data_IF_897056351039
#
_entry.id   IF_897056351039
#
_cell.length_a   1.000
_cell.length_b   1.000
_cell.length_c   1.000
_cell.angle_alpha   90.00
_cell.angle_beta   90.00
_cell.angle_gamma   90.00
#
_symmetry.space_group_name_H-M   'P 1'
#
loop_
_entity.id
_entity.type
_entity.pdbx_description
1 polymer ?
#
# COMPACT_ATOMS: atom_id res chain seq x y z
N UNK A 1 -22.55 50.04 -39.76
CA UNK A 1 -23.47 48.99 -40.22
C UNK A 1 -22.86 48.14 -40.84
N UNK A 2 -22.09 46.75 -40.37
CA UNK A 2 -23.09 45.68 -39.72
C UNK A 2 -21.98 44.72 -39.24
N UNK A 3 -22.79 44.34 -37.75
CA UNK A 3 -22.02 43.63 -36.90
C UNK A 3 -21.70 41.86 -37.34
N UNK A 4 -21.35 41.20 -37.52
CA UNK A 4 -21.16 39.60 -37.53
C UNK A 4 -20.38 38.90 -36.25
N UNK A 5 -20.78 38.20 -35.64
CA UNK A 5 -19.91 38.02 -33.98
C UNK A 5 -18.94 36.18 -34.43
N UNK A 6 -18.34 36.03 -33.51
CA UNK A 6 -17.64 34.86 -32.85
C UNK A 6 -16.93 33.79 -33.66
N UNK A 7 -15.80 33.92 -33.09
CA UNK A 7 -15.40 32.76 -32.58
C UNK A 7 -13.76 32.32 -31.70
N UNK A 8 -14.36 32.55 -30.28
CA UNK A 8 -13.14 32.82 -29.30
C UNK A 8 -12.84 31.03 -29.79
N UNK A 9 -11.69 30.48 -30.17
CA UNK A 9 -10.83 28.91 -30.10
C UNK A 9 -10.83 28.90 -28.72
N UNK A 10 -11.79 28.35 -27.78
CA UNK A 10 -11.55 27.74 -26.63
C UNK A 10 -10.25 27.23 -26.41
N UNK A 11 -9.62 27.83 -25.37
CA UNK A 11 -8.05 26.76 -25.23
C UNK A 11 -8.44 25.55 -25.21
N UNK A 12 -7.50 24.50 -26.29
CA UNK A 12 -7.27 23.52 -25.76
C UNK A 12 -7.06 23.07 -24.14
N UNK A 13 -7.87 22.87 -22.92
CA UNK A 13 -7.81 22.98 -21.35
C UNK A 13 -6.80 21.41 -21.87
N UNK A 14 -5.69 21.35 -21.52
CA UNK A 14 -4.79 20.21 -20.85
C UNK A 14 -5.66 19.68 -19.63
N UNK A 15 -6.09 18.75 -19.80
CA UNK A 15 -7.29 17.98 -19.49
C UNK A 15 -6.73 17.62 -18.00
N UNK A 16 -5.91 17.67 -17.54
CA UNK A 16 -5.49 17.25 -15.87
C UNK A 16 -6.30 16.46 -15.55
N UNK A 17 -6.72 15.04 -16.02
CA UNK A 17 -7.16 13.89 -15.54
C UNK A 17 -6.06 13.60 -14.59
N UNK A 18 -6.12 14.38 -13.52
CA UNK A 18 -5.81 13.84 -12.22
C UNK A 18 -5.45 12.26 -12.36
N UNK A 19 -4.83 11.99 -12.82
CA UNK A 19 -4.78 10.35 -12.38
C UNK A 19 -4.46 10.05 -11.23
N UNK A 20 -5.39 9.64 -10.53
CA UNK A 20 -5.20 9.42 -8.68
C UNK A 20 -4.16 8.99 -8.32
N UNK A 21 -3.49 9.63 -7.76
CA UNK A 21 -2.51 9.69 -6.48
C UNK A 21 -2.32 8.26 -6.63
N UNK A 22 -0.89 7.53 -6.68
CA UNK A 22 -0.68 6.07 -6.32
C UNK A 22 -0.85 5.90 -5.21
N UNK A 23 -1.73 4.58 -4.47
CA UNK A 23 -2.09 4.19 -3.42
C UNK A 23 -0.40 4.48 -2.61
N UNK A 24 -0.84 4.32 -0.96
CA UNK A 24 0.80 4.74 -0.66
C UNK A 24 -0.09 4.53 1.09
N UNK A 25 1.33 3.44 1.76
CA UNK A 25 0.93 3.79 2.78
C UNK A 25 2.22 4.44 3.57
N UNK A 26 1.86 4.67 4.65
CA UNK A 26 3.36 5.64 5.50
C UNK A 26 3.09 4.93 7.17
N UNK A 27 4.61 4.34 7.06
CA UNK A 27 4.98 3.71 8.18
C UNK A 27 5.66 4.45 9.27
N UNK A 28 4.56 4.93 10.51
CA UNK A 28 5.20 5.58 11.51
C UNK A 28 5.28 4.15 12.80
N UNK A 29 6.54 4.06 13.48
CA UNK A 29 7.00 3.40 14.58
C UNK A 29 8.04 3.99 15.54
N UNK A 30 7.28 4.80 16.97
CA UNK A 30 8.42 5.74 17.41
C UNK A 30 9.06 4.89 18.12
N UNK A 31 8.99 3.68 18.83
CA UNK A 31 9.85 2.82 19.63
C UNK A 31 11.05 1.95 18.94
N UNK A 32 10.58 1.76 17.46
CA UNK A 32 11.85 1.58 16.74
C UNK A 32 12.13 3.33 16.06
N UNK A 33 11.92 4.13 16.41
CA UNK A 33 12.85 5.53 15.76
C UNK A 33 12.45 5.41 14.50
N UNK A 34 11.12 4.76 14.05
CA UNK A 34 10.76 4.83 12.15
C UNK A 34 10.07 5.61 12.35
N UNK A 35 10.11 7.06 10.95
CA UNK A 35 8.95 7.91 10.52
C UNK A 35 9.33 7.89 9.40
N UNK A 36 8.10 8.36 9.05
CA UNK A 36 7.73 8.49 7.40
C UNK A 36 8.42 7.36 6.23
N UNK A 37 8.35 6.52 6.90
CA UNK A 37 8.76 5.47 5.98
C UNK A 37 7.40 5.17 4.81
N UNK A 38 7.51 5.65 4.02
CA UNK A 38 6.36 6.16 2.54
C UNK A 38 6.92 4.43 1.75
N UNK A 39 5.71 3.95 1.17
CA UNK A 39 5.52 2.65 0.50
C UNK A 39 4.68 3.29 -0.36
N UNK A 40 4.93 2.99 -1.73
CA UNK A 40 4.03 3.41 -2.95
C UNK A 40 3.87 2.08 -3.79
N UNK A 41 2.48 2.27 -3.97
CA UNK A 41 2.18 0.99 -5.11
C UNK A 41 1.92 1.43 -6.54
N UNK A 42 2.44 1.35 -7.21
CA UNK A 42 2.67 2.38 -8.49
C UNK A 42 2.01 1.48 -9.44
N UNK A 43 1.09 1.90 -9.90
CA UNK A 43 -0.22 1.31 -11.10
C UNK A 43 -1.26 0.97 -10.67
N UNK A 44 -1.17 1.05 -9.28
CA UNK A 44 -2.43 0.45 -8.88
C UNK A 44 -3.51 1.76 -7.87
N UNK A 45 -4.79 1.40 -8.06
CA UNK A 45 -5.91 2.59 -8.29
C UNK A 45 -6.69 2.39 -6.75
N UNK A 46 -6.92 3.10 -5.66
CA UNK A 46 -7.56 3.10 -4.97
C UNK A 46 -8.88 3.95 -4.91
N UNK A 47 -10.02 3.95 -4.46
CA UNK A 47 -11.22 4.09 -4.73
C UNK A 47 -11.78 5.43 -3.00
N UNK A 48 -10.59 4.74 -2.45
CA UNK A 48 -11.10 5.25 -0.53
C UNK A 48 -9.83 6.59 -0.38
N UNK A 49 -10.88 6.77 0.57
CA UNK A 49 -10.18 7.91 0.89
C UNK A 49 -8.97 7.50 2.14
N UNK A 50 -7.86 8.59 2.45
CA UNK A 50 -6.77 8.34 2.94
C UNK A 50 -7.05 8.13 4.67
N UNK A 51 -6.82 7.12 5.28
CA UNK A 51 -6.98 7.36 6.79
C UNK A 51 -5.35 6.45 7.44
N UNK A 52 -5.86 6.69 8.57
CA UNK A 52 -4.74 6.47 9.59
C UNK A 52 -5.14 5.27 10.25
N UNK A 53 -4.41 4.00 10.40
CA UNK A 53 -4.90 2.81 10.92
C UNK A 53 -3.98 2.71 12.22
N UNK A 54 -4.07 2.57 13.54
CA UNK A 54 -3.02 2.74 14.62
C UNK A 54 -3.51 0.79 15.05
N UNK A 55 -2.29 -0.17 14.73
CA UNK A 55 -2.17 -1.18 15.56
C UNK A 55 -1.91 -1.58 16.45
N UNK A 56 -2.85 -0.93 17.52
CA UNK A 56 -2.93 -1.38 18.67
C UNK A 56 -3.91 -1.75 19.98
N UNK A 57 -4.87 -2.46 18.62
CA UNK A 57 -5.72 -3.51 19.33
C UNK A 57 -6.27 -4.39 18.04
N UNK A 58 -7.14 -5.57 18.05
CA UNK A 58 -7.30 -6.52 16.98
C UNK A 58 -8.10 -5.97 15.59
N UNK A 59 -8.35 -6.21 14.78
CA UNK A 59 -9.18 -6.47 14.00
C UNK A 59 -9.46 -5.18 12.85
N UNK A 60 -8.39 -4.17 12.96
CA UNK A 60 -8.75 -2.89 12.61
C UNK A 60 -9.14 -3.16 11.18
N UNK A 61 -9.80 -1.95 10.55
CA UNK A 61 -10.03 -1.74 8.89
C UNK A 61 -8.84 -1.13 8.32
N UNK A 62 -8.13 -1.41 7.30
CA UNK A 62 -7.66 -0.91 6.54
C UNK A 62 -7.97 -0.52 5.33
N UNK A 63 -7.85 0.97 4.82
CA UNK A 63 -8.39 2.07 3.58
C UNK A 63 -8.31 1.07 2.52
N UNK A 64 -7.11 0.16 2.27
CA UNK A 64 -7.72 -0.86 0.82
C UNK A 64 -6.72 -2.34 1.68
N UNK A 65 -7.19 -3.44 0.29
CA UNK A 65 -6.65 -4.54 0.52
C UNK A 65 -6.72 -5.02 2.10
N UNK A 66 -6.00 -6.22 2.80
CA UNK A 66 -6.35 -6.69 3.91
C UNK A 66 -5.38 -6.72 4.49
N UNK A 67 -5.85 -7.12 6.08
CA UNK A 67 -4.79 -7.18 7.35
C UNK A 67 -4.61 -8.84 7.18
N UNK A 68 -3.64 -9.79 6.77
CA UNK A 68 -3.57 -11.28 6.47
C UNK A 68 -3.21 -12.19 7.73
N UNK A 69 -2.52 -11.07 8.46
CA UNK A 69 -1.92 -11.62 9.94
C UNK A 69 -1.80 -10.39 11.21
N UNK A 70 -1.75 -10.67 12.28
CA UNK A 70 -1.78 -9.87 13.26
C UNK A 70 -1.10 -10.51 14.51
N UNK A 71 -0.14 -10.18 14.94
CA UNK A 71 0.07 -10.12 16.56
C UNK A 71 0.52 -9.07 17.22
N UNK A 72 -0.98 -8.85 17.78
CA UNK A 72 -0.72 -7.34 18.84
C UNK A 72 -0.24 -7.78 20.32
N UNK A 73 0.12 -9.19 20.84
CA UNK A 73 0.29 -9.49 22.15
C UNK A 73 1.07 -8.56 22.84
N UNK A 74 2.09 -8.22 22.28
CA UNK A 74 3.52 -7.24 22.92
C UNK A 74 3.64 -5.98 21.72
N UNK A 75 3.79 -4.90 22.23
CA UNK A 75 4.05 -4.33 21.37
C UNK A 75 5.12 -3.28 21.05
N UNK A 76 5.90 -3.27 20.11
CA UNK A 76 5.55 -3.71 18.66
C UNK A 76 5.27 -4.88 18.56
N UNK A 77 3.96 -4.74 17.88
CA UNK A 77 3.68 -6.44 17.42
C UNK A 77 4.09 -6.52 16.00
N UNK A 78 3.42 -7.43 15.40
CA UNK A 78 3.47 -8.22 13.74
C UNK A 78 2.23 -7.68 13.29
N UNK A 79 2.97 -7.10 12.15
CA UNK A 79 1.26 -7.27 11.30
C UNK A 79 2.01 -7.49 9.95
N UNK A 80 1.30 -8.42 9.25
CA UNK A 80 0.92 -8.57 7.18
C UNK A 80 -0.19 -8.36 6.88
N UNK A 81 0.43 -7.41 5.71
CA UNK A 81 -0.83 -6.98 4.80
C UNK A 81 -0.77 -7.58 3.55
N UNK A 82 -1.77 -7.59 3.00
CA UNK A 82 -2.13 -7.89 1.25
C UNK A 82 -2.76 -6.98 0.64
N UNK A 83 -1.76 -5.42 0.08
CA UNK A 83 -2.10 -4.54 -0.55
C UNK A 83 -1.59 -4.82 -2.02
N UNK A 84 -3.08 -4.75 -2.65
CA UNK A 84 -2.99 -5.22 -4.48
C UNK A 84 -1.65 -6.33 -5.07
N UNK A 85 -1.99 -7.47 -4.00
CA UNK A 85 -1.27 -8.92 -4.12
C UNK A 85 0.45 -8.62 -3.77
N UNK A 86 0.62 -6.88 -3.45
CA UNK A 86 2.15 -7.17 -2.63
C UNK A 86 1.90 -7.23 -1.15
N UNK A 87 2.79 -8.14 -0.42
CA UNK A 87 2.83 -8.60 0.59
C UNK A 87 3.74 -7.46 1.67
N UNK A 88 3.26 -7.11 2.78
CA UNK A 88 4.09 -6.34 3.21
C UNK A 88 4.30 -6.37 4.90
N UNK A 89 4.93 -7.01 5.52
CA UNK A 89 5.10 -7.57 6.80
C UNK A 89 5.91 -6.64 7.68
N UNK A 90 5.06 -5.77 8.77
CA UNK A 90 5.71 -5.49 9.62
C UNK A 90 6.05 -6.00 10.78
N UNK A 91 7.52 -6.41 11.02
CA UNK A 91 7.80 -7.18 12.65
C UNK A 91 8.77 -6.32 13.30
N UNK A 92 9.12 -6.48 14.40
CA UNK A 92 9.88 -5.51 15.15
C UNK A 92 11.26 -4.96 15.29
N UNK A 93 12.10 -6.24 14.57
CA UNK A 93 13.26 -6.35 13.69
C UNK A 93 13.49 -5.99 12.60
N UNK A 94 12.83 -6.36 11.36
CA UNK A 94 12.63 -6.33 10.23
C UNK A 94 11.80 -6.05 9.77
N UNK A 95 11.71 -5.14 8.33
CA UNK A 95 10.57 -4.67 7.18
C UNK A 95 10.90 -5.96 6.41
N UNK A 96 9.78 -6.77 6.01
CA UNK A 96 9.55 -7.86 4.82
C UNK A 96 8.63 -7.05 3.97
N UNK A 97 9.02 -7.36 2.66
CA UNK A 97 8.43 -6.64 1.57
C UNK A 97 8.19 -7.95 0.43
N UNK A 98 7.30 -7.82 -0.08
CA UNK A 98 7.49 -9.90 -0.70
C UNK A 98 8.58 -10.59 -0.84
N UNK A 99 8.14 -11.16 0.70
CA UNK A 99 8.87 -12.30 1.42
C UNK A 99 10.62 -11.75 1.36
N UNK A 100 11.26 -10.82 1.04
CA UNK A 100 12.29 -10.17 1.03
C UNK A 100 12.63 -9.08 2.42
N UNK A 101 13.33 -9.52 2.87
CA UNK A 101 13.74 -8.97 4.51
C UNK A 101 14.54 -7.55 4.20
N UNK A 102 14.17 -6.28 4.53
CA UNK A 102 14.88 -5.04 4.40
C UNK A 102 14.93 -4.60 6.01
N UNK A 103 15.76 -3.64 6.09
CA UNK A 103 16.38 -3.32 6.80
C UNK A 103 15.41 -1.81 7.30
N UNK A 104 14.80 -1.52 8.55
CA UNK A 104 14.05 -0.63 8.51
C UNK A 104 14.64 0.83 8.33
N UNK A 105 14.26 1.50 7.93
CA UNK A 105 14.91 3.60 7.29
C UNK A 105 13.28 3.81 6.87
N UNK A 106 13.85 4.95 8.54
CA UNK A 106 13.13 5.76 7.88
C UNK A 106 13.08 7.05 7.18
N UNK A 107 12.26 8.19 6.57
CA UNK A 107 12.14 8.68 5.66
C UNK A 107 12.59 8.10 4.40
N UNK A 108 12.56 7.15 4.39
CA UNK A 108 13.08 6.39 3.30
C UNK A 108 11.28 6.24 2.13
N UNK A 109 11.43 6.18 0.90
CA UNK A 109 10.49 5.88 0.10
C UNK A 109 10.25 4.79 -0.80
N UNK A 110 9.62 3.71 -0.50
CA UNK A 110 9.85 2.37 -1.21
C UNK A 110 8.62 2.47 -2.43
N UNK A 111 9.21 2.04 -3.72
CA UNK A 111 8.25 2.16 -5.28
C UNK A 111 7.89 0.77 -5.30
N UNK A 112 6.91 0.30 -5.16
CA UNK A 112 6.04 -1.34 -5.92
C UNK A 112 5.70 -0.65 -7.46
N UNK A 113 6.16 -1.88 -7.92
CA UNK A 113 5.07 -1.84 -9.16
C UNK A 113 4.50 -3.72 -9.55
N UNK A 114 3.69 -3.63 -10.23
CA UNK A 114 3.10 -5.07 -10.46
C UNK A 114 4.44 -6.01 -10.93
N UNK A 115 5.58 -6.57 -11.30
CA UNK A 115 6.48 -6.28 -11.69
C UNK A 115 7.41 -7.52 -10.35
N UNK A 116 7.16 -6.86 -8.79
CA UNK A 116 7.78 -7.00 -7.52
C UNK A 116 6.94 -7.82 -6.93
N UNK A 117 5.45 -8.06 -7.34
CA UNK A 117 4.55 -8.97 -6.71
C UNK A 117 5.44 -10.04 -6.63
N UNK A 118 5.01 -10.68 -5.21
CA UNK A 118 5.78 -12.35 -5.06
C UNK A 118 4.74 -13.32 -5.83
N UNK A 119 5.60 -14.19 -6.02
CA UNK A 119 5.05 -15.18 -6.50
C UNK A 119 3.59 -16.07 -5.94
N UNK A 120 2.50 -16.72 -6.10
CA UNK A 120 1.81 -17.03 -6.00
C UNK A 120 1.92 -18.25 -5.10
N UNK A 121 2.48 -18.89 -3.99
CA UNK A 121 2.63 -19.76 -2.91
C UNK A 121 1.68 -21.13 -3.81
N UNK A 122 2.78 -22.09 -3.92
CA UNK A 122 2.03 -23.39 -4.39
C UNK A 122 0.98 -23.71 -3.69
N UNK A 123 -0.30 -24.15 -4.28
CA UNK A 123 -1.19 -25.00 -3.92
C UNK A 123 -0.57 -25.46 -2.78
N UNK A 124 -1.27 -25.74 -1.31
CA UNK A 124 -1.42 -27.24 -0.57
C UNK A 124 -1.11 -28.70 -1.45
N UNK A 125 -0.32 -29.60 -1.94
CA UNK A 125 -0.80 -30.79 -2.06
C UNK A 125 -1.86 -31.32 -1.21
N UNK A 126 -2.94 -31.81 -1.80
CA UNK A 126 -3.68 -32.86 -1.11
C UNK A 126 -3.46 -33.69 -0.23
N UNK A 127 -3.17 -33.39 1.04
CA UNK A 127 -2.55 -34.64 1.73
C UNK A 127 -3.27 -35.82 1.70
N UNK A 128 -2.73 -37.01 1.41
CA UNK A 128 -3.18 -38.22 1.35
C UNK A 128 -3.87 -38.64 2.66
N UNK A 129 -5.28 -38.45 3.42
CA UNK A 129 -5.62 -38.62 4.33
C UNK A 129 -4.95 -40.27 4.84
N UNK A 130 -4.34 -40.55 5.80
CA UNK A 130 -4.24 -41.93 6.46
C UNK A 130 -5.45 -42.25 7.06
N UNK A 131 -6.44 -43.24 6.88
CA UNK A 131 -7.20 -43.77 7.70
C UNK A 131 -6.52 -45.01 8.34
#
# INVERSE_FOLDING_TARGET
METGPGRIAAGAGDLHRRLPAAPAIIVNQPKLAIANLKIVFTSETTTNAPGTVAFDYPEKPVPFGKVKFEDLTYLPGTVTFDFFGHEIELIPRTLYINRKARPWQGNATITLTPADKPAALPEPTPGKKRY
#
